data_IF_001685765764
#
_entry.id   IF_001685765764
#
_cell.length_a   1.000
_cell.length_b   1.000
_cell.length_c   1.000
_cell.angle_alpha   90.00
_cell.angle_beta   90.00
_cell.angle_gamma   90.00
#
_symmetry.space_group_name_H-M   'P 1'
#
loop_
_entity.id
_entity.type
_entity.pdbx_description
1 polymer ?
#
# COMPACT_ATOMS: atom_id res chain seq x y z
N UNK A 1 20.89 -4.27 -1.24
CA UNK A 1 19.96 -5.19 -1.53
C UNK A 1 18.57 -4.47 -0.59
N UNK A 2 17.39 -3.83 -1.05
CA UNK A 2 16.84 -3.31 -0.08
C UNK A 2 15.58 -4.39 0.34
N UNK A 3 15.76 -4.41 1.79
CA UNK A 3 14.57 -5.12 2.47
C UNK A 3 12.76 -4.75 3.05
N UNK A 4 12.25 -4.66 2.35
CA UNK A 4 10.90 -4.60 3.02
C UNK A 4 10.24 -5.48 3.52
N UNK A 5 9.87 -5.37 4.74
CA UNK A 5 9.53 -6.40 5.64
C UNK A 5 8.36 -6.30 6.25
N UNK A 6 7.34 -5.18 5.63
CA UNK A 6 6.11 -5.00 5.50
C UNK A 6 5.53 -3.42 5.40
N UNK A 7 4.53 -3.50 5.97
CA UNK A 7 3.42 -2.36 5.62
C UNK A 7 2.63 -1.46 7.26
N UNK A 8 3.06 -0.36 7.10
CA UNK A 8 1.75 -0.10 8.04
C UNK A 8 0.92 0.62 7.65
N UNK A 9 0.01 0.99 8.15
CA UNK A 9 -1.67 1.61 7.79
C UNK A 9 -1.44 2.35 9.39
N UNK A 10 -1.53 4.01 9.00
CA UNK A 10 -1.70 5.04 10.03
C UNK A 10 -3.32 4.69 10.57
N UNK A 11 -4.33 4.01 9.82
CA UNK A 11 -5.38 4.13 10.68
C UNK A 11 -5.54 3.00 11.27
N UNK A 12 -4.33 1.83 11.10
CA UNK A 12 -4.43 0.75 11.87
C UNK A 12 -3.53 0.82 13.38
N UNK A 13 -2.86 1.59 13.49
CA UNK A 13 -2.18 2.47 14.41
C UNK A 13 -2.75 3.40 15.05
N UNK A 14 -3.52 4.28 14.76
CA UNK A 14 -4.26 5.52 15.14
C UNK A 14 -5.47 4.28 15.95
N UNK A 15 -5.88 3.32 15.16
CA UNK A 15 -6.94 2.50 15.75
C UNK A 15 -6.53 1.66 16.87
N UNK A 16 -5.22 1.16 16.80
CA UNK A 16 -4.81 0.46 18.17
C UNK A 16 -4.08 1.21 19.18
N UNK A 17 -3.75 2.80 19.24
CA UNK A 17 -3.70 4.01 20.40
C UNK A 17 -5.37 3.63 20.99
N UNK A 18 -6.25 4.22 19.87
CA UNK A 18 -7.17 4.32 20.48
C UNK A 18 -8.25 3.48 21.93
N UNK A 19 -7.79 1.88 21.28
CA UNK A 19 -8.42 1.14 21.87
C UNK A 19 -7.30 0.35 22.91
N UNK A 20 -6.07 0.84 22.87
CA UNK A 20 -5.56 -0.21 23.83
C UNK A 20 -4.67 1.00 24.35
N UNK A 21 -4.77 2.14 24.18
CA UNK A 21 -3.64 3.13 24.80
C UNK A 21 -2.52 3.47 24.07
N UNK A 22 -1.61 5.03 24.22
CA UNK A 22 -0.26 4.39 23.80
C UNK A 22 0.61 4.05 24.33
N UNK A 23 1.49 2.87 23.83
CA UNK A 23 2.01 2.36 24.76
C UNK A 23 3.89 2.94 23.77
N UNK A 24 4.56 4.17 24.53
CA UNK A 24 5.98 4.51 23.90
C UNK A 24 7.37 3.08 23.53
N UNK A 25 7.02 2.46 23.99
CA UNK A 25 7.79 1.04 24.13
C UNK A 25 7.90 0.26 23.03
N UNK A 26 6.55 -0.15 22.48
CA UNK A 26 6.32 -1.14 21.79
C UNK A 26 6.73 -0.62 20.28
N UNK A 27 7.15 -1.75 19.66
CA UNK A 27 7.85 -1.53 18.64
C UNK A 27 6.65 -1.71 17.31
N UNK A 28 6.88 -0.63 16.07
CA UNK A 28 6.27 -0.10 15.02
C UNK A 28 5.95 -1.57 14.21
N UNK A 29 6.69 -2.53 14.49
CA UNK A 29 6.45 -4.03 13.48
C UNK A 29 5.51 -4.45 14.16
N UNK A 30 5.13 -4.67 15.49
CA UNK A 30 3.72 -5.18 15.87
C UNK A 30 2.59 -5.04 15.26
N UNK A 31 2.27 -3.87 14.37
CA UNK A 31 1.44 -3.75 13.70
C UNK A 31 1.61 -3.82 12.50
N UNK A 32 2.56 -4.12 11.71
CA UNK A 32 3.35 -4.56 10.22
C UNK A 32 2.09 -5.58 9.36
N UNK A 33 1.80 -4.95 8.14
CA UNK A 33 0.98 -6.03 7.71
C UNK A 33 2.22 -6.75 6.18
N UNK A 34 1.79 -7.97 6.28
CA UNK A 34 2.34 -8.49 5.39
C UNK A 34 2.48 -7.40 3.70
N UNK A 35 3.96 -7.38 3.56
CA UNK A 35 3.60 -6.61 1.90
C UNK A 35 3.24 -7.37 0.90
N UNK A 36 2.81 -6.85 -0.31
CA UNK A 36 2.22 -7.31 -1.18
C UNK A 36 3.35 -6.90 -2.24
N UNK A 37 3.53 -7.99 -3.03
CA UNK A 37 5.16 -7.67 -4.10
C UNK A 37 4.57 -8.45 -5.50
N UNK A 38 4.73 -7.48 -6.42
CA UNK A 38 4.77 -7.54 -7.80
C UNK A 38 5.78 -6.98 -9.21
N UNK A 39 5.94 -8.02 -9.78
CA UNK A 39 6.93 -7.43 -11.11
C UNK A 39 6.47 -6.60 -11.82
N UNK A 40 7.43 -5.47 -11.95
CA UNK A 40 7.37 -4.23 -12.86
C UNK A 40 6.45 -4.28 -14.33
N UNK A 41 6.71 -5.65 -14.37
CA UNK A 41 6.20 -6.36 -16.02
C UNK A 41 4.72 -6.21 -15.63
N UNK A 42 3.84 -6.79 -14.50
CA UNK A 42 3.01 -6.71 -14.42
C UNK A 42 1.88 -5.93 -14.94
N UNK A 43 0.61 -6.80 -15.71
CA UNK A 43 -0.46 -5.56 -16.08
C UNK A 43 -1.45 -4.52 -15.36
N UNK A 44 -1.59 -3.35 -15.92
CA UNK A 44 -2.39 -2.55 -14.86
C UNK A 44 -3.82 -2.95 -14.58
N UNK A 45 -4.14 -3.91 -15.57
CA UNK A 45 -5.94 -4.28 -15.41
C UNK A 45 -5.85 -5.74 -14.76
N UNK A 46 -4.89 -6.60 -14.31
CA UNK A 46 -4.73 -7.71 -13.23
C UNK A 46 -4.31 -7.30 -12.55
N UNK A 47 -3.36 -6.07 -12.13
CA UNK A 47 -3.01 -5.54 -10.70
C UNK A 47 -4.41 -5.08 -10.08
N UNK A 48 -5.05 -4.40 -10.90
CA UNK A 48 -6.20 -3.41 -10.41
C UNK A 48 -7.35 -4.40 -9.80
N UNK A 49 -7.47 -5.32 -10.65
CA UNK A 49 -8.58 -6.74 -10.05
C UNK A 49 -7.96 -7.64 -9.17
N UNK A 50 -6.68 -7.88 -8.82
CA UNK A 50 -5.78 -8.62 -7.82
C UNK A 50 -5.94 -7.34 -6.29
N UNK A 51 -5.51 -6.39 -6.38
CA UNK A 51 -5.50 -5.51 -5.35
C UNK A 51 -7.21 -5.31 -4.92
N UNK A 52 -8.29 -4.72 -5.79
CA UNK A 52 -9.40 -4.94 -5.78
C UNK A 52 -9.87 -6.25 -4.97
N UNK A 53 -9.64 -7.20 -5.19
CA UNK A 53 -10.21 -8.71 -5.13
C UNK A 53 -9.36 -8.73 -3.28
N UNK A 54 -8.02 -8.85 -3.15
CA UNK A 54 -7.50 -9.44 -2.28
C UNK A 54 -8.05 -8.11 -0.97
N UNK A 55 -7.97 -7.11 -1.25
CA UNK A 55 -8.65 -5.72 -0.67
C UNK A 55 -6.92 -5.19 -0.12
N UNK A 56 -5.94 -4.83 -0.94
CA UNK A 56 -4.73 -4.74 -0.72
C UNK A 56 -4.96 -3.45 -1.14
N UNK A 57 -4.58 -2.45 -0.34
CA UNK A 57 -4.70 -0.65 -1.21
C UNK A 57 -3.17 -0.68 -1.98
N UNK A 58 -2.68 -1.25 -1.32
CA UNK A 58 -1.10 -1.03 -2.31
C UNK A 58 -0.54 -2.14 -2.64
N UNK A 59 0.75 -2.08 -3.64
CA UNK A 59 1.48 -3.27 -3.93
C UNK A 59 3.05 -2.56 -4.07
N UNK A 60 4.07 -3.24 -3.37
CA UNK A 60 5.26 -3.13 -3.59
C UNK A 60 5.81 -3.41 -5.69
N UNK A 61 6.25 -2.76 -6.23
CA UNK A 61 6.96 -2.98 -7.49
C UNK A 61 8.54 -3.37 -7.75
N UNK A 62 8.99 -4.88 -8.21
CA UNK A 62 10.33 -5.16 -7.84
C UNK A 62 10.47 -4.95 -9.29
N UNK A 63 11.80 -4.96 -9.72
CA UNK A 63 12.66 -5.58 -10.92
C UNK A 63 13.31 -6.59 -10.81
N UNK A 64 13.44 -7.17 -11.65
CA UNK A 64 14.07 -8.31 -12.52
C UNK A 64 15.52 -8.82 -11.66
N UNK A 65 15.91 -8.07 -10.57
CA UNK A 65 16.93 -8.17 -9.92
C UNK A 65 16.64 -8.41 -8.48
N UNK A 66 15.21 -7.91 -8.63
CA UNK A 66 14.21 -8.12 -6.89
C UNK A 66 15.04 -7.18 -6.61
N UNK A 67 15.16 -5.65 -6.77
CA UNK A 67 15.43 -5.23 -6.01
C UNK A 67 13.78 -4.27 -5.95
N UNK A 68 13.79 -3.02 -5.52
CA UNK A 68 12.74 -1.99 -5.77
C UNK A 68 12.61 -1.10 -5.99
N UNK A 69 11.93 -1.10 -6.98
CA UNK A 69 11.49 -0.31 -8.57
C UNK A 69 10.58 1.01 -7.85
N UNK A 70 9.75 0.20 -6.93
CA UNK A 70 8.64 1.76 -6.34
C UNK A 70 7.41 1.19 -5.71
N UNK A 71 6.69 2.05 -5.49
CA UNK A 71 4.82 1.09 -5.09
C UNK A 71 3.68 1.92 -5.99
N UNK A 72 2.76 1.04 -5.75
CA UNK A 72 1.70 1.29 -6.35
C UNK A 72 0.32 1.39 -5.76
N UNK A 73 -0.60 2.17 -5.82
CA UNK A 73 -2.03 1.90 -4.87
C UNK A 73 -2.95 1.76 -5.78
N UNK A 74 -4.19 1.60 -5.35
CA UNK A 74 -5.30 1.07 -5.68
C UNK A 74 -6.03 2.36 -6.51
N UNK A 75 -6.22 3.46 -5.86
CA UNK A 75 -6.20 4.89 -5.93
C UNK A 75 -5.02 5.31 -7.15
N UNK A 76 -4.27 5.19 -7.20
CA UNK A 76 -3.15 5.78 -8.44
C UNK A 76 -4.06 4.66 -9.88
N UNK A 77 -4.26 3.36 -10.03
CA UNK A 77 -4.78 2.32 -11.04
C UNK A 77 -6.07 2.57 -11.17
N UNK A 78 -7.34 3.18 -10.23
CA UNK A 78 -8.24 3.62 -10.49
C UNK A 78 -8.19 4.73 -11.30
N UNK A 79 -7.25 6.08 -10.90
CA UNK A 79 -7.37 7.12 -12.19
C UNK A 79 -6.82 7.15 -13.09
N UNK A 80 -6.38 5.89 -13.52
CA UNK A 80 -5.61 5.92 -14.84
C UNK A 80 -6.89 5.43 -15.65
N UNK A 81 -7.68 4.42 -15.09
CA UNK A 81 -9.14 4.64 -15.76
C UNK A 81 -10.12 5.38 -15.93
N UNK A 82 -10.63 6.26 -14.69
CA UNK A 82 -11.40 7.13 -14.96
C UNK A 82 -11.32 8.51 -15.17
N UNK A 83 -9.94 8.50 -15.20
CA UNK A 83 -9.23 10.32 -14.84
C UNK A 83 -8.98 10.58 -13.19
N UNK A 84 -8.26 11.72 -13.03
CA UNK A 84 -7.94 12.51 -12.11
C UNK A 84 -9.05 12.91 -11.21
N UNK A 85 -9.24 12.50 -10.13
CA UNK A 85 -10.35 12.34 -8.74
C UNK A 85 -9.49 13.26 -7.87
N UNK A 86 -10.53 14.18 -7.50
CA UNK A 86 -10.12 15.10 -6.53
C UNK A 86 -10.15 15.02 -5.49
N UNK A 87 -9.35 15.62 -4.59
CA UNK A 87 -8.90 15.15 -2.68
C UNK A 87 -10.41 16.12 -2.49
N UNK A 88 -10.83 15.90 -1.52
CA UNK A 88 -11.71 16.62 -0.36
C UNK A 88 -11.28 17.84 -0.42
N UNK A 89 -11.76 18.85 -0.86
CA UNK A 89 -11.81 20.29 -0.43
C UNK A 89 -11.11 20.78 -1.72
N UNK A 90 -10.69 20.11 -2.92
CA UNK A 90 -10.08 19.98 -4.50
C UNK A 90 -10.73 19.95 -5.64
N UNK A 91 -11.04 20.74 -6.85
CA UNK A 91 -11.69 20.22 -7.86
C UNK A 91 -10.20 19.15 -8.47
N UNK A 92 -10.72 18.45 -9.21
CA UNK A 92 -9.94 17.57 -9.72
C UNK A 92 -8.85 18.10 -10.45
#
# INVERSE_FOLDING_TARGET
>A
MDDITGVISAKDLVNKMANEGVDYDASATDVQREAYFVPETKRISELFDELRQSGHQMAIVIDEFGGVAGLVTLKRLLEVVVGPVGEEGEAP
#
